data_IF_340647970667
#
_entry.id   IF_340647970667
#
_cell.length_a   1.000
_cell.length_b   1.000
_cell.length_c   1.000
_cell.angle_alpha   90.00
_cell.angle_beta   90.00
_cell.angle_gamma   90.00
#
_symmetry.space_group_name_H-M   'P 1'
#
loop_
_entity.id
_entity.type
_entity.pdbx_description
1 polymer ?
#
# COMPACT_ATOMS: atom_id res chain seq x y z
N UNK A 1 10.11 -22.11 -8.76
CA UNK A 1 10.85 -20.92 -7.73
C UNK A 1 10.00 -20.27 -6.94
N UNK A 2 9.35 -20.59 -5.81
CA UNK A 2 8.59 -19.32 -5.07
C UNK A 2 8.62 -18.13 -5.65
N UNK A 3 6.99 -17.67 -5.74
CA UNK A 3 6.62 -16.15 -6.19
C UNK A 3 5.59 -15.80 -5.16
N UNK A 4 6.00 -14.76 -4.73
CA UNK A 4 4.82 -14.06 -3.65
C UNK A 4 4.76 -12.82 -3.84
N UNK A 5 3.60 -12.46 -4.18
CA UNK A 5 2.98 -11.15 -4.59
C UNK A 5 2.19 -10.71 -3.25
N UNK A 6 3.05 -9.67 -2.87
CA UNK A 6 3.13 -8.66 -1.87
C UNK A 6 1.97 -7.39 -2.04
N UNK A 7 1.19 -7.02 -2.91
CA UNK A 7 0.37 -6.12 -3.36
C UNK A 7 -0.60 -6.47 -4.14
N UNK A 8 -1.56 -6.97 -3.62
CA UNK A 8 -2.93 -7.59 -4.22
C UNK A 8 -3.97 -6.66 -3.54
N UNK A 9 -4.94 -7.03 -3.94
CA UNK A 9 -6.38 -5.87 -3.35
C UNK A 9 -7.32 -6.88 -3.36
N UNK A 10 -8.42 -5.89 -2.48
CA UNK A 10 -9.82 -7.35 -2.38
C UNK A 10 -10.79 -6.13 -1.92
N UNK A 11 -12.06 -6.16 -2.10
CA UNK A 11 -13.15 -5.96 -1.17
C UNK A 11 -14.39 -6.68 -1.21
N UNK A 12 -15.39 -6.59 -0.16
CA UNK A 12 -16.24 -7.62 0.32
C UNK A 12 -17.51 -7.11 -0.26
N UNK A 13 -18.42 -7.61 -0.60
CA UNK A 13 -20.07 -7.39 -1.46
C UNK A 13 -20.23 -6.12 -0.22
N UNK A 14 -20.44 -6.75 1.38
CA UNK A 14 -20.89 -6.14 2.60
C UNK A 14 -20.38 -4.95 2.67
N UNK A 15 -18.79 -4.60 2.53
CA UNK A 15 -17.98 -3.50 2.41
C UNK A 15 -18.10 -2.20 1.66
N UNK A 16 -18.95 -2.76 0.41
CA UNK A 16 -20.11 -1.80 -0.69
C UNK A 16 -21.32 -1.46 -0.33
N UNK A 17 -21.73 -2.19 0.26
CA UNK A 17 -22.69 -2.21 0.99
C UNK A 17 -22.86 -1.11 2.64
N UNK A 18 -22.23 -0.65 3.37
CA UNK A 18 -21.88 0.00 4.08
C UNK A 18 -21.10 1.25 3.86
N UNK A 19 -20.24 1.25 2.85
CA UNK A 19 -19.71 1.94 1.98
C UNK A 19 -20.94 3.35 1.36
N UNK A 20 -22.04 2.11 0.48
CA UNK A 20 -22.89 3.33 -0.11
C UNK A 20 -23.90 3.89 0.82
N UNK A 21 -24.00 2.91 1.60
CA UNK A 21 -25.13 3.40 2.79
C UNK A 21 -24.80 4.05 3.65
N UNK A 22 -23.24 4.90 4.35
CA UNK A 22 -22.88 5.38 5.60
C UNK A 22 -21.61 6.09 5.37
N UNK A 23 -21.17 5.67 4.06
CA UNK A 23 -19.59 6.22 3.29
C UNK A 23 -19.39 7.77 3.24
N UNK A 24 -20.61 8.53 3.66
CA UNK A 24 -20.23 10.50 3.79
C UNK A 24 -19.93 10.80 2.55
N UNK A 25 -18.94 11.28 2.45
CA UNK A 25 -18.39 11.94 0.87
C UNK A 25 -18.63 10.86 -0.28
N UNK A 26 -18.06 9.61 0.26
CA UNK A 26 -17.80 8.28 -1.06
C UNK A 26 -19.32 7.77 -0.98
N UNK A 27 -19.63 7.25 -2.38
CA UNK A 27 -20.36 6.65 -2.89
C UNK A 27 -20.14 5.86 -4.10
N UNK A 28 -20.93 5.06 -4.44
CA UNK A 28 -21.09 4.14 -5.47
C UNK A 28 -22.50 4.42 -6.73
N UNK A 29 -21.62 4.48 -8.10
CA UNK A 29 -22.19 4.61 -9.27
C UNK A 29 -22.05 3.03 -10.30
N UNK A 30 -23.47 3.07 -10.39
CA UNK A 30 -23.04 1.49 -11.99
C UNK A 30 -22.91 2.62 -13.23
N UNK A 31 -21.85 2.51 -13.81
CA UNK A 31 -21.41 2.81 -15.01
C UNK A 31 -22.35 2.43 -16.33
N UNK A 32 -22.41 3.05 -16.85
CA UNK A 32 -23.41 2.70 -18.36
C UNK A 32 -22.50 0.90 -18.82
N UNK A 33 -21.57 0.38 -18.85
CA UNK A 33 -21.10 -0.85 -18.88
C UNK A 33 -21.40 -1.54 -17.38
N UNK A 34 -22.09 -1.54 -16.98
CA UNK A 34 -22.93 -2.43 -15.95
C UNK A 34 -21.58 -2.11 -14.32
N UNK A 35 -20.28 -2.13 -15.18
CA UNK A 35 -19.35 -1.82 -13.69
C UNK A 35 -19.68 -0.92 -12.50
N UNK A 36 -19.22 -1.32 -11.41
CA UNK A 36 -19.64 -0.36 -10.13
C UNK A 36 -18.34 0.70 -9.94
N UNK A 37 -18.44 2.12 -9.33
CA UNK A 37 -17.46 2.90 -9.35
C UNK A 37 -17.98 3.54 -7.98
N UNK A 38 -16.58 3.66 -7.35
CA UNK A 38 -16.47 4.12 -6.08
C UNK A 38 -16.00 5.55 -6.48
N UNK A 39 -16.90 6.66 -5.98
CA UNK A 39 -16.75 7.92 -6.11
C UNK A 39 -16.61 8.74 -4.73
N UNK A 40 -15.71 10.28 -4.49
CA UNK A 40 -15.88 10.84 -3.76
C UNK A 40 -16.33 12.47 -4.08
N UNK A 41 -18.14 12.89 -3.73
CA UNK A 41 -18.03 13.94 -4.64
C UNK A 41 -18.19 13.40 -5.97
N UNK A 42 -17.84 14.39 -7.06
CA UNK A 42 -17.55 14.46 -8.80
C UNK A 42 -16.31 12.69 -8.95
N UNK A 43 -15.77 12.85 -7.99
CA UNK A 43 -14.15 12.33 -8.57
C UNK A 43 -14.38 10.98 -8.13
N UNK A 44 -13.98 10.10 -9.65
CA UNK A 44 -13.73 8.71 -9.32
C UNK A 44 -12.67 8.51 -8.40
N UNK A 45 -12.43 7.71 -7.74
CA UNK A 45 -11.47 6.99 -6.41
C UNK A 45 -11.08 5.56 -6.65
N UNK A 46 -12.07 4.12 -7.25
CA UNK A 46 -11.55 3.02 -7.41
C UNK A 46 -12.91 2.36 -8.37
N UNK A 47 -12.66 1.25 -8.97
CA UNK A 47 -13.47 0.67 -10.08
C UNK A 47 -13.13 -0.78 -9.72
N UNK A 48 -14.07 -1.33 -8.57
CA UNK A 48 -14.30 -2.72 -8.31
C UNK A 48 -14.55 -3.86 -9.70
N UNK A 49 -13.46 -4.83 -9.19
CA UNK A 49 -13.33 -5.95 -10.82
C UNK A 49 -14.39 -6.81 -9.57
N UNK A 50 -14.38 -7.89 -10.40
CA UNK A 50 -14.81 -9.18 -10.07
C UNK A 50 -13.87 -9.86 -9.34
N UNK A 51 -12.50 -9.89 -9.52
CA UNK A 51 -11.62 -10.48 -8.73
C UNK A 51 -11.10 -9.86 -7.35
N UNK A 52 -12.04 -8.65 -6.90
CA UNK A 52 -11.99 -7.70 -5.65
C UNK A 52 -13.00 -8.95 -4.52
N UNK A 53 -13.94 -9.68 -5.60
CA UNK A 53 -15.04 -10.34 -4.29
C UNK A 53 -14.49 -11.83 -4.38
N UNK A 54 -13.72 -12.50 -5.39
CA UNK A 54 -14.56 -14.13 -5.83
C UNK A 54 -12.55 -14.20 -5.83
N UNK A 55 -12.73 -15.03 -4.34
CA UNK A 55 -11.35 -15.68 -4.50
C UNK A 55 -11.39 -16.85 -5.19
N UNK A 56 -11.93 -17.65 -5.72
CA UNK A 56 -11.48 -18.61 -7.03
C UNK A 56 -11.41 -17.72 -7.81
N UNK A 57 -11.49 -17.13 -8.47
CA UNK A 57 -10.95 -15.97 -9.53
C UNK A 57 -9.93 -15.51 -9.49
N UNK A 58 -9.52 -15.44 -7.71
CA UNK A 58 -8.14 -14.82 -7.40
C UNK A 58 -6.99 -16.27 -7.43
N UNK A 59 -7.59 -17.27 -7.12
CA UNK A 59 -6.30 -18.78 -7.08
C UNK A 59 -6.55 -18.89 -8.43
N UNK A 60 -7.37 -19.06 -9.03
CA UNK A 60 -7.40 -19.51 -11.21
C UNK A 60 -6.19 -18.72 -11.23
N UNK A 61 -6.40 -17.04 -11.17
CA UNK A 61 -5.37 -16.14 -11.72
C UNK A 61 -4.11 -16.75 -11.52
N UNK A 62 -3.80 -16.89 -9.61
CA UNK A 62 -2.82 -17.36 -9.19
C UNK A 62 -2.26 -18.38 -10.02
N UNK A 63 -2.55 -19.43 -10.11
CA UNK A 63 -2.38 -20.58 -11.09
C UNK A 63 -1.91 -20.06 -12.72
N UNK A 64 -2.78 -19.74 -13.13
CA UNK A 64 -2.63 -19.06 -14.63
C UNK A 64 -1.33 -18.07 -14.65
N UNK A 65 -0.86 -17.88 -13.66
CA UNK A 65 0.19 -17.06 -13.91
C UNK A 65 1.27 -17.19 -12.72
N UNK A 66 1.13 -18.78 -11.92
CA UNK A 66 2.53 -19.34 -11.84
C UNK A 66 2.85 -18.06 -10.12
N UNK A 67 1.87 -17.48 -9.71
CA UNK A 67 2.11 -16.95 -8.53
C UNK A 67 1.62 -17.88 -7.42
N UNK A 68 2.61 -18.24 -6.02
CA UNK A 68 2.33 -19.29 -5.49
C UNK A 68 1.32 -18.69 -3.78
N UNK A 69 1.81 -17.61 -3.78
CA UNK A 69 0.90 -16.67 -2.60
C UNK A 69 0.55 -15.60 -3.04
N UNK A 70 -0.36 -14.77 -2.38
CA UNK A 70 -0.69 -12.97 -2.32
C UNK A 70 -0.51 -13.17 -1.02
N UNK A 71 -0.01 -11.43 -1.07
CA UNK A 71 -0.52 -11.08 0.82
C UNK A 71 -1.80 -10.07 -0.02
N UNK A 72 -2.70 -9.72 0.48
CA UNK A 72 -3.82 -9.43 0.30
C UNK A 72 -4.39 -8.32 1.14
N UNK A 73 -4.67 -7.23 0.75
CA UNK A 73 -5.34 -5.72 1.24
C UNK A 73 -6.36 -5.31 0.86
N UNK A 74 -7.38 -4.70 1.47
CA UNK A 74 -8.30 -4.03 1.29
C UNK A 74 -7.45 -2.29 0.57
N UNK A 75 -8.11 -1.78 -0.61
CA UNK A 75 -7.65 -0.76 -1.04
C UNK A 75 -8.45 0.71 -0.86
N UNK A 76 -8.17 1.75 -1.49
CA UNK A 76 -9.14 2.46 -1.56
C UNK A 76 -10.46 2.54 -1.79
N UNK A 77 -11.07 3.24 -1.18
CA UNK A 77 -10.71 4.19 0.14
C UNK A 77 -10.80 4.28 1.36
N UNK A 78 -10.17 2.60 1.59
CA UNK A 78 -10.07 2.21 2.91
C UNK A 78 -11.13 2.43 3.73
N UNK A 79 -10.79 2.78 5.18
CA UNK A 79 -11.90 2.84 6.25
C UNK A 79 -11.89 4.20 6.63
N UNK A 80 -11.28 5.17 6.16
CA UNK A 80 -11.48 6.78 6.96
C UNK A 80 -12.78 7.28 6.51
N UNK A 81 -13.79 6.62 6.71
CA UNK A 81 -15.35 7.16 6.46
C UNK A 81 -16.21 7.18 7.27
N UNK A 82 -17.44 8.00 7.15
CA UNK A 82 -18.54 7.19 7.79
C UNK A 82 -18.55 7.46 9.62
N UNK A 83 -17.54 7.93 10.23
CA UNK A 83 -17.52 8.45 11.59
C UNK A 83 -17.04 6.84 12.18
N UNK A 84 -16.90 7.10 13.79
CA UNK A 84 -16.13 6.10 14.02
C UNK A 84 -16.62 4.33 13.99
N UNK A 85 -18.17 4.54 14.34
CA UNK A 85 -18.61 3.09 14.35
C UNK A 85 -18.67 2.82 13.03
N UNK A 86 -18.96 3.26 12.07
CA UNK A 86 -18.66 3.08 10.62
C UNK A 86 -17.43 2.08 10.10
N UNK A 87 -16.65 3.14 10.01
CA UNK A 87 -15.29 2.85 10.38
C UNK A 87 -14.86 1.62 10.76
N UNK A 88 -15.12 1.51 12.51
CA UNK A 88 -14.74 0.06 12.90
C UNK A 88 -15.23 -1.03 12.25
N UNK A 89 -16.50 -0.62 12.08
CA UNK A 89 -17.41 -2.02 11.40
C UNK A 89 -17.22 -2.25 9.89
N UNK A 90 -16.48 -1.45 9.05
CA UNK A 90 -15.96 -1.44 7.98
C UNK A 90 -14.37 -2.29 7.90
N UNK A 91 -13.78 -2.27 9.09
CA UNK A 91 -12.75 -2.70 8.87
C UNK A 91 -12.68 -4.27 9.35
N UNK A 92 -13.80 -4.17 10.12
CA UNK A 92 -13.94 -5.61 10.65
C UNK A 92 -14.10 -6.29 9.94
N UNK A 93 -15.52 -5.94 9.07
CA UNK A 93 -15.99 -6.73 8.03
C UNK A 93 -14.74 -7.33 6.78
N UNK A 94 -13.94 -6.62 6.43
CA UNK A 94 -13.06 -6.50 5.56
C UNK A 94 -11.68 -7.71 5.97
N UNK A 95 -11.58 -6.90 6.88
CA UNK A 95 -10.43 -7.84 7.88
C UNK A 95 -10.50 -9.90 7.58
N UNK A 96 -12.14 -9.76 8.91
CA UNK A 96 -12.97 -11.47 8.65
C UNK A 96 -12.68 -11.60 7.22
N UNK A 97 -13.22 -11.11 6.22
CA UNK A 97 -12.96 -11.70 5.14
C UNK A 97 -11.53 -11.92 4.31
N UNK A 98 -10.91 -11.30 4.64
CA UNK A 98 -9.54 -11.77 4.39
C UNK A 98 -8.73 -13.01 5.16
N UNK A 99 -9.30 -13.14 6.57
CA UNK A 99 -9.10 -14.29 7.61
C UNK A 99 -9.72 -15.38 7.33
N UNK A 100 -11.12 -15.48 7.01
CA UNK A 100 -12.01 -16.16 6.38
C UNK A 100 -10.97 -16.72 4.80
N UNK A 101 -10.84 -16.36 4.33
CA UNK A 101 -10.19 -16.52 2.92
C UNK A 101 -8.95 -17.33 2.77
N UNK A 102 -7.74 -16.43 3.76
CA UNK A 102 -6.48 -17.35 3.98
C UNK A 102 -7.26 -18.64 4.75
N UNK A 103 -8.23 -18.92 5.74
CA UNK A 103 -8.54 -20.33 6.51
C UNK A 103 -8.71 -20.73 5.02
N UNK A 104 -9.25 -20.78 4.18
CA UNK A 104 -9.70 -21.32 2.74
C UNK A 104 -8.34 -21.91 2.55
N UNK A 105 -7.82 -21.35 1.86
CA UNK A 105 -6.65 -21.15 1.14
C UNK A 105 -5.50 -21.06 2.05
N UNK A 106 -5.34 -21.57 3.34
CA UNK A 106 -3.83 -21.53 4.05
C UNK A 106 -2.67 -21.05 3.40
N UNK A 107 -2.07 -21.88 2.42
CA UNK A 107 -0.99 -22.11 1.64
C UNK A 107 -0.69 -21.08 0.49
N UNK A 108 -1.81 -20.33 0.14
CA UNK A 108 -2.11 -19.55 -1.09
C UNK A 108 -2.57 -18.28 -0.20
N UNK A 109 -2.53 -17.71 0.59
CA UNK A 109 -3.06 -16.26 1.05
C UNK A 109 -2.65 -15.99 1.99
N UNK A 110 -2.29 -14.18 2.60
CA UNK A 110 -1.92 -14.26 3.86
C UNK A 110 -2.26 -12.24 3.66
N UNK A 111 -2.53 -11.70 4.20
CA UNK A 111 -3.52 -10.20 4.12
C UNK A 111 -2.85 -8.99 5.34
N UNK A 112 -3.06 -8.19 4.69
CA UNK A 112 -2.61 -6.62 5.75
C UNK A 112 -4.52 -6.80 6.26
N UNK A 113 -3.87 -5.93 7.92
CA UNK A 113 -5.18 -5.31 8.32
C UNK A 113 -5.64 -3.99 7.96
N UNK A 114 -6.92 -3.79 7.71
CA UNK A 114 -7.22 -2.01 8.10
C UNK A 114 -7.61 -1.66 9.25
N UNK A 115 -7.33 -0.43 9.41
CA UNK A 115 -7.38 0.05 10.63
C UNK A 115 -8.17 1.42 10.71
N UNK A 116 -8.89 1.87 11.69
CA UNK A 116 -9.96 3.01 11.99
C UNK A 116 -8.76 3.96 12.49
N UNK A 117 -7.91 4.85 11.92
CA UNK A 117 -6.93 5.48 11.75
C UNK A 117 -7.03 6.86 12.23
N UNK A 118 -8.19 7.29 12.62
CA UNK A 118 -9.10 8.33 12.72
C UNK A 118 -9.15 8.16 13.78
N UNK A 119 -9.62 6.98 14.87
CA UNK A 119 -9.41 6.68 16.33
C UNK A 119 -8.66 5.79 17.05
N UNK A 120 -7.72 5.91 17.34
CA UNK A 120 -6.18 5.36 17.52
C UNK A 120 -6.49 4.18 18.52
N UNK A 121 -7.16 4.66 19.80
CA UNK A 121 -7.59 3.30 20.40
C UNK A 121 -8.72 2.23 19.81
N UNK A 122 -8.94 2.54 18.94
CA UNK A 122 -10.09 1.30 18.36
C UNK A 122 -9.12 0.90 16.96
N UNK A 123 -8.00 1.79 16.49
CA UNK A 123 -7.50 1.03 15.54
C UNK A 123 -5.89 0.15 16.12
N UNK A 124 -5.72 0.22 17.12
CA UNK A 124 -5.06 -0.49 18.46
C UNK A 124 -5.72 -1.80 18.17
N UNK A 125 -7.08 -1.29 19.12
CA UNK A 125 -7.73 -2.94 19.37
C UNK A 125 -7.81 -3.70 18.18
N UNK A 126 -8.25 -2.98 17.04
CA UNK A 126 -8.34 -3.57 16.00
C UNK A 126 -7.15 -4.71 15.26
N UNK A 127 -6.33 -3.77 15.58
CA UNK A 127 -4.62 -4.04 15.06
C UNK A 127 -4.47 -5.65 16.05
N UNK A 128 -4.51 -6.03 17.08
CA UNK A 128 -4.49 -6.92 17.87
C UNK A 128 -5.60 -7.94 17.86
N UNK A 129 -6.42 -7.31 18.06
CA UNK A 129 -7.42 -8.77 16.82
C UNK A 129 -7.03 -9.17 15.64
N UNK A 130 -6.89 -8.37 15.14
CA UNK A 130 -6.18 -8.98 13.18
C UNK A 130 -4.97 -9.66 13.49
N UNK A 131 -4.19 -9.49 14.38
CA UNK A 131 -2.92 -10.22 14.37
C UNK A 131 -3.53 -11.48 15.04
N UNK A 132 -4.14 -11.80 15.76
CA UNK A 132 -4.94 -13.09 16.58
C UNK A 132 -5.56 -13.73 15.64
N UNK A 133 -6.24 -12.96 14.76
CA UNK A 133 -6.72 -14.02 13.47
C UNK A 133 -5.76 -13.96 12.14
N UNK A 134 -4.41 -13.88 11.93
CA UNK A 134 -3.94 -14.30 11.16
C UNK A 134 -2.93 -13.37 10.07
N UNK A 135 -3.64 -11.70 10.75
CA UNK A 135 -2.87 -10.58 9.86
C UNK A 135 -1.07 -10.52 9.62
N UNK A 136 -0.65 -10.24 8.73
CA UNK A 136 1.21 -10.72 8.73
C UNK A 136 1.38 -8.94 8.53
N UNK A 137 0.54 -7.94 8.26
CA UNK A 137 1.10 -6.68 8.38
C UNK A 137 -0.27 -5.68 8.09
N UNK A 138 -0.25 -4.45 8.08
CA UNK A 138 -1.26 -3.44 8.06
C UNK A 138 -1.04 -2.41 6.70
N UNK A 139 -1.93 -2.09 6.23
CA UNK A 139 -2.09 -1.97 4.89
C UNK A 139 -2.23 -0.02 5.39
N UNK A 140 -1.96 0.85 4.85
CA UNK A 140 -2.31 2.25 5.64
C UNK A 140 -2.24 3.12 3.70
N UNK A 141 -3.51 3.87 3.83
CA UNK A 141 -3.39 4.88 2.41
C UNK A 141 -2.32 5.90 3.01
N UNK A 142 -1.33 6.66 1.95
CA UNK A 142 -0.58 7.80 2.18
C UNK A 142 -0.62 9.12 2.87
N UNK A 143 -2.15 9.21 2.84
CA UNK A 143 -2.73 10.42 3.70
C UNK A 143 -4.16 9.22 4.54
N UNK A 144 -4.38 9.96 5.91
CA UNK A 144 -5.88 9.73 6.64
C UNK A 144 -6.57 10.61 6.18
N UNK A 145 -7.66 10.51 5.94
CA UNK A 145 -8.69 11.96 5.29
C UNK A 145 -7.80 13.15 5.28
N UNK A 146 -6.79 13.07 4.48
CA UNK A 146 -5.65 14.29 4.30
C UNK A 146 -4.94 14.72 5.31
N UNK A 147 -4.93 14.09 6.13
CA UNK A 147 -4.05 14.39 7.73
C UNK A 147 -2.88 13.40 7.39
N UNK A 148 -1.65 13.81 7.58
CA UNK A 148 -0.37 13.60 7.54
C UNK A 148 0.27 12.29 8.15
N UNK A 149 0.66 10.93 7.50
CA UNK A 149 1.21 9.53 9.00
C UNK A 149 1.91 10.45 9.81
N UNK A 150 2.71 11.28 9.67
CA UNK A 150 3.42 11.83 10.97
C UNK A 150 3.06 13.04 11.32
N UNK A 151 1.71 12.62 11.50
CA UNK A 151 0.64 13.65 12.55
C UNK A 151 0.95 12.88 13.97
N UNK A 152 1.39 13.51 14.89
CA UNK A 152 1.04 13.15 16.60
C UNK A 152 0.15 12.48 17.08
N UNK A 153 -0.99 12.75 16.62
CA UNK A 153 -2.65 11.63 16.84
C UNK A 153 -2.06 10.59 16.36
N UNK A 154 -1.42 9.99 15.07
CA UNK A 154 -1.10 8.68 14.92
C UNK A 154 -0.43 8.17 15.70
N UNK A 155 0.83 8.35 16.55
CA UNK A 155 1.60 7.75 16.94
C UNK A 155 1.62 6.81 18.16
N UNK A 156 0.37 6.19 18.71
CA UNK A 156 0.40 5.53 19.63
C UNK A 156 -0.05 4.29 18.01
N UNK A 157 -0.69 4.49 18.03
CA UNK A 157 -0.70 3.21 16.23
C UNK A 157 0.96 3.10 15.57
N UNK A 158 1.46 3.64 15.38
CA UNK A 158 2.66 3.78 15.17
C UNK A 158 3.91 3.15 16.35
N UNK A 159 3.72 3.67 17.19
CA UNK A 159 4.28 2.95 18.90
C UNK A 159 4.17 1.35 18.38
N UNK A 160 2.90 1.13 18.23
CA UNK A 160 2.08 -0.53 18.59
C UNK A 160 3.00 -1.34 17.32
N UNK A 161 2.85 -0.86 16.07
CA UNK A 161 3.36 -1.31 14.57
C UNK A 161 4.41 -1.91 15.06
N UNK A 162 5.43 -0.49 15.30
CA UNK A 162 6.77 -0.42 15.44
C UNK A 162 7.09 -1.74 16.61
N UNK A 163 6.84 -1.46 17.59
CA UNK A 163 6.90 -2.61 18.82
C UNK A 163 6.82 -3.85 18.22
N UNK A 164 5.89 -4.13 17.45
CA UNK A 164 5.55 -5.70 17.20
C UNK A 164 6.37 -5.96 15.69
N UNK A 165 6.85 -4.87 15.19
CA UNK A 165 7.95 -5.73 13.97
C UNK A 165 6.90 -5.62 12.57
N UNK A 166 6.01 -4.94 12.47
CA UNK A 166 5.19 -4.91 11.41
C UNK A 166 4.96 -4.55 10.38
N UNK A 167 5.34 -5.41 9.08
CA UNK A 167 5.25 -4.92 7.42
C UNK A 167 4.02 -4.03 7.67
N UNK A 168 4.30 -2.61 6.71
CA UNK A 168 3.49 -1.57 6.79
C UNK A 168 3.07 -1.43 4.77
N UNK A 169 2.47 -1.86 4.25
CA UNK A 169 1.94 -1.33 3.05
C UNK A 169 0.94 0.07 2.93
N UNK A 170 2.27 0.95 2.36
CA UNK A 170 1.74 2.21 2.13
C UNK A 170 1.35 2.52 0.91
N UNK A 171 0.00 3.00 0.70
CA UNK A 171 -0.76 2.45 -0.74
C UNK A 171 -1.09 3.60 -1.00
N UNK A 172 -0.98 4.81 -2.16
CA UNK A 172 -1.55 5.91 -2.25
C UNK A 172 -2.99 6.02 -2.34
N UNK A 173 -3.38 7.35 -1.97
CA UNK A 173 -4.82 8.08 -2.25
C UNK A 173 -5.22 9.42 -3.11
N UNK A 174 -5.79 10.39 -3.36
CA UNK A 174 -5.88 11.40 -3.50
C UNK A 174 -5.01 12.35 -2.94
N UNK A 175 -4.31 13.09 -3.49
CA UNK A 175 -3.04 13.93 -2.87
C UNK A 175 -3.65 15.08 -2.13
N UNK A 176 -3.69 15.34 -0.85
CA UNK A 176 -4.14 16.67 -0.53
C UNK A 176 -3.72 17.75 -1.43
N UNK A 177 -5.20 18.03 -2.32
CA UNK A 177 -4.97 19.50 -2.85
C UNK A 177 -5.18 18.93 -4.77
N UNK A 178 -5.81 17.64 -4.31
CA UNK A 178 -6.12 16.91 -5.76
C UNK A 178 -7.23 17.91 -6.87
N UNK A 179 -8.33 18.21 -5.67
CA UNK A 179 -9.34 19.07 -6.31
C UNK A 179 -8.89 20.68 -6.81
N UNK A 180 -8.18 21.29 -6.00
CA UNK A 180 -7.37 22.80 -6.27
C UNK A 180 -6.55 22.30 -7.56
N UNK A 181 -5.83 20.86 -7.87
CA UNK A 181 -4.71 20.88 -9.00
C UNK A 181 -5.47 20.36 -10.16
N UNK A 182 -7.12 20.33 -10.04
CA UNK A 182 -8.02 19.50 -11.07
C UNK A 182 -7.42 18.18 -11.59
N UNK A 183 -7.55 17.84 -10.65
CA UNK A 183 -6.65 16.11 -10.59
C UNK A 183 -8.16 14.80 -11.47
N UNK A 184 -8.91 15.33 -11.31
CA UNK A 184 -10.18 14.11 -11.83
C UNK A 184 -10.39 14.48 -13.21
N UNK A 185 -9.60 15.58 -14.00
CA UNK A 185 -9.42 15.68 -15.55
C UNK A 185 -8.70 14.31 -16.35
N UNK A 186 -8.80 13.65 -16.95
CA UNK A 186 -7.49 12.76 -17.50
C UNK A 186 -6.94 11.79 -16.67
N UNK A 187 -7.86 11.11 -16.06
CA UNK A 187 -7.36 10.44 -14.56
C UNK A 187 -6.03 10.95 -13.89
N UNK A 188 -5.79 12.14 -13.57
CA UNK A 188 -4.69 12.27 -13.72
C UNK A 188 -4.33 12.33 -11.67
N UNK A 189 -5.63 11.72 -11.18
CA UNK A 189 -5.58 11.23 -9.80
C UNK A 189 -4.75 9.96 -9.92
N UNK A 190 -4.91 8.65 -10.68
CA UNK A 190 -4.19 7.52 -10.27
C UNK A 190 -3.20 8.07 -11.15
N UNK A 191 -2.82 8.31 -12.20
CA UNK A 191 -1.45 8.81 -13.22
C UNK A 191 -0.40 9.62 -12.48
N UNK A 192 -0.44 10.49 -12.16
CA UNK A 192 0.42 11.33 -11.14
C UNK A 192 -0.27 11.66 -9.68
N UNK A 193 -1.43 11.65 -9.26
CA UNK A 193 -1.57 11.91 -8.18
C UNK A 193 -0.98 11.46 -7.19
N UNK A 194 -1.45 9.36 -7.36
CA UNK A 194 -1.15 8.68 -6.55
C UNK A 194 0.23 8.06 -6.50
N UNK A 195 1.01 9.11 -6.85
CA UNK A 195 3.01 8.93 -7.49
C UNK A 195 3.35 10.18 -6.21
N UNK A 196 2.39 11.01 -6.40
CA UNK A 196 2.60 12.41 -5.56
C UNK A 196 2.38 12.04 -4.16
N UNK A 197 1.39 11.40 -3.58
CA UNK A 197 1.11 11.27 -2.69
C UNK A 197 1.96 10.21 -1.89
N UNK A 198 2.25 8.92 -2.51
CA UNK A 198 3.04 8.14 -1.80
C UNK A 198 4.51 9.25 -1.58
N UNK A 199 4.97 10.09 -2.09
CA UNK A 199 6.10 10.67 -3.21
C UNK A 199 6.41 11.73 -1.73
N UNK A 200 5.00 12.09 -1.20
CA UNK A 200 4.94 13.24 0.13
C UNK A 200 4.85 12.55 1.22
N UNK A 201 3.70 11.75 1.25
CA UNK A 201 4.18 11.38 2.64
C UNK A 201 5.41 10.29 3.20
N UNK A 202 6.66 9.48 2.19
CA UNK A 202 7.22 8.70 2.79
C UNK A 202 8.51 9.93 2.63
N UNK A 203 8.67 11.26 2.00
CA UNK A 203 9.35 12.15 2.36
C UNK A 203 9.09 12.66 3.15
N UNK A 204 7.88 13.45 4.17
CA UNK A 204 8.19 13.88 5.22
C UNK A 204 8.02 12.97 6.33
N UNK A 205 7.73 11.66 6.10
CA UNK A 205 8.45 10.71 7.34
C UNK A 205 10.15 10.65 7.12
N UNK A 206 10.92 10.63 5.97
CA UNK A 206 12.49 10.93 6.17
C UNK A 206 12.51 12.26 6.92
N UNK A 207 12.12 13.43 6.50
CA UNK A 207 12.34 14.60 6.97
C UNK A 207 12.10 15.03 8.35
N UNK A 208 11.11 14.17 8.90
CA UNK A 208 10.90 14.57 10.43
C UNK A 208 11.17 13.73 11.19
N UNK A 209 12.47 12.53 10.99
CA UNK A 209 13.32 11.71 11.29
C UNK A 209 12.09 10.43 11.42
N UNK A 210 11.22 10.30 11.44
CA UNK A 210 10.37 9.08 11.24
C UNK A 210 10.71 7.96 11.56
N UNK A 211 11.47 7.52 10.78
CA UNK A 211 12.49 6.51 10.76
C UNK A 211 13.70 6.07 12.16
N UNK A 212 13.86 7.09 12.82
CA UNK A 212 14.62 7.22 14.18
C UNK A 212 14.18 7.03 14.77
N UNK A 213 12.54 7.47 14.97
CA UNK A 213 11.75 7.06 16.16
C UNK A 213 11.27 5.98 16.15
N UNK A 214 11.02 4.91 15.02
CA UNK A 214 10.67 3.90 14.41
C UNK A 214 10.90 3.28 13.98
N UNK A 215 12.61 2.48 15.08
CA UNK A 215 13.44 2.18 14.11
C UNK A 215 13.05 0.42 13.74
N UNK A 216 11.97 -0.21 14.23
CA UNK A 216 11.60 -2.02 13.61
C UNK A 216 10.80 -1.73 12.77
N UNK A 217 10.49 -0.32 12.12
CA UNK A 217 8.97 -0.08 11.07
C UNK A 217 9.66 -0.99 9.93
N UNK A 218 9.11 -1.70 9.36
CA UNK A 218 8.98 -2.07 7.81
C UNK A 218 7.98 -1.52 6.96
N UNK A 219 8.58 -0.66 6.29
CA UNK A 219 7.66 0.39 5.91
C UNK A 219 7.54 0.17 3.84
N UNK A 220 6.59 -0.24 3.43
CA UNK A 220 6.81 -0.66 2.18
C UNK A 220 6.39 0.53 1.10
N UNK A 221 7.04 1.12 0.35
CA UNK A 221 6.26 1.86 -0.59
C UNK A 221 5.85 1.32 -1.84
N UNK A 222 4.47 1.85 -2.02
CA UNK A 222 3.71 0.85 -3.11
C UNK A 222 4.26 1.49 -4.36
N UNK A 223 4.75 0.92 -5.67
CA UNK A 223 4.28 1.38 -7.46
C UNK A 223 5.69 2.38 -7.10
N UNK A 224 7.14 0.83 -6.85
CA UNK A 224 8.32 0.98 -6.45
C UNK A 224 8.69 2.41 -6.22
N UNK A 225 8.07 2.87 -5.07
CA UNK A 225 8.29 3.67 -4.14
C UNK A 225 7.88 5.43 -5.07
N UNK A 226 7.62 5.39 -5.99
CA UNK A 226 6.73 6.34 -7.00
C UNK A 226 7.77 7.29 -7.27
N UNK A 227 8.22 8.39 -6.79
CA UNK A 227 8.95 9.18 -7.47
C UNK A 227 10.52 9.69 -6.71
N UNK A 228 10.77 8.65 -5.63
CA UNK A 228 11.26 8.76 -4.35
C UNK A 228 12.80 8.58 -4.54
N UNK A 229 12.94 7.13 -5.55
CA UNK A 229 14.37 7.49 -6.38
C UNK A 229 14.81 8.24 -7.05
N UNK A 230 14.18 9.03 -8.27
CA UNK A 230 14.31 9.90 -8.99
C UNK A 230 14.85 11.43 -8.26
N UNK A 231 14.08 11.41 -7.13
CA UNK A 231 14.13 12.37 -6.21
C UNK A 231 15.46 12.74 -5.17
N UNK A 232 16.41 11.31 -5.37
CA UNK A 232 17.42 11.31 -3.95
C UNK A 232 18.55 12.24 -4.09
N UNK A 233 18.63 12.74 -5.05
CA UNK A 233 19.92 13.37 -5.43
C UNK A 233 19.10 14.64 -4.83
N UNK A 234 18.20 15.06 -5.42
CA UNK A 234 17.40 16.95 -5.14
C UNK A 234 17.74 16.39 -3.21
N UNK A 235 17.09 15.71 -2.48
CA UNK A 235 16.83 15.61 -1.40
C UNK A 235 18.53 15.72 -0.70
N UNK A 236 19.47 14.77 -1.07
CA UNK A 236 20.61 15.44 -0.31
C UNK A 236 21.39 16.65 -0.89
N UNK A 237 21.03 17.29 -2.34
CA UNK A 237 21.79 18.84 -2.16
C UNK A 237 21.48 19.70 -1.01
N UNK A 238 19.63 19.42 -1.25
CA UNK A 238 18.67 20.24 -0.24
C UNK A 238 19.54 20.03 1.00
N UNK A 239 19.92 18.40 1.78
CA UNK A 239 20.45 18.56 2.85
C UNK A 239 22.08 19.56 3.34
N UNK A 240 23.10 18.92 2.24
CA UNK A 240 24.12 20.48 2.19
C UNK A 240 23.76 21.68 2.36
N UNK A 241 22.71 22.26 1.96
CA UNK A 241 22.44 23.40 1.93
C UNK A 241 21.52 24.20 3.22
N UNK A 242 21.28 25.20 3.59
CA UNK A 242 20.88 25.63 4.37
C UNK A 242 19.75 24.98 5.05
N UNK A 243 19.04 23.91 4.34
CA UNK A 243 17.16 23.09 4.57
C UNK A 243 17.83 22.26 6.02
N UNK A 244 19.24 21.98 6.83
CA UNK A 244 19.31 21.12 7.71
C UNK A 244 19.03 21.15 9.13
N UNK A 245 18.78 22.25 9.23
CA UNK A 245 17.99 22.85 10.88
C UNK A 245 16.55 22.70 10.34
N UNK A 246 15.84 22.39 9.56
CA UNK A 246 14.04 22.00 9.58
C UNK A 246 14.21 20.93 9.54
N UNK A 247 15.06 19.81 8.96
CA UNK A 247 14.90 18.87 9.22
C UNK A 247 15.31 18.01 10.43
N UNK A 248 14.48 16.48 10.78
CA UNK A 248 14.66 16.14 12.04
C UNK A 248 15.44 14.61 11.92
N UNK A 249 15.80 14.48 10.59
CA UNK A 249 16.45 13.20 10.23
C UNK A 249 17.72 13.13 10.92
N UNK A 250 18.33 11.95 11.16
CA UNK A 250 19.81 11.75 11.59
C UNK A 250 20.77 11.49 10.72
N UNK A 251 20.50 10.34 9.82
CA UNK A 251 21.15 9.75 8.64
C UNK A 251 20.74 10.88 7.12
N UNK A 252 21.36 10.41 6.12
CA UNK A 252 21.10 10.89 4.59
C UNK A 252 20.32 10.23 4.51
N UNK A 253 19.18 11.13 3.58
CA UNK A 253 18.37 10.47 2.83
C UNK A 253 17.93 9.43 1.95
N UNK A 254 18.79 9.19 1.39
CA UNK A 254 19.41 7.82 0.79
C UNK A 254 19.45 6.90 1.43
N UNK A 255 20.28 6.76 2.97
CA UNK A 255 20.30 5.87 3.64
C UNK A 255 19.13 5.62 3.88
N UNK A 256 18.01 6.45 4.39
CA UNK A 256 16.46 6.17 4.68
C UNK A 256 15.82 5.38 3.64
N UNK A 257 15.86 5.87 2.41
CA UNK A 257 15.48 4.94 1.28
C UNK A 257 15.90 3.65 0.72
N UNK A 258 17.16 3.66 1.83
CA UNK A 258 17.55 2.22 1.54
C UNK A 258 17.08 1.24 2.67
N UNK A 259 16.26 1.34 3.45
CA UNK A 259 15.63 1.16 5.17
C UNK A 259 14.55 0.72 4.48
N UNK A 260 13.89 1.18 3.70
CA UNK A 260 12.43 1.09 3.33
C UNK A 260 12.52 0.33 2.23
N UNK A 261 11.83 -0.66 2.36
CA UNK A 261 11.01 -1.79 1.07
C UNK A 261 9.97 -1.00 -0.14
N UNK A 262 10.07 -1.69 -1.29
CA UNK A 262 9.23 -1.36 -2.33
C UNK A 262 8.92 -2.58 -2.87
N UNK A 263 7.51 -2.43 -3.62
CA UNK A 263 6.83 -3.49 -4.90
C UNK A 263 8.08 -3.05 -6.31
N UNK A 264 7.72 -4.21 -7.22
CA UNK A 264 8.50 -3.90 -8.26
C UNK A 264 7.48 -3.88 -9.31
N UNK A 265 6.54 -2.66 -9.22
CA UNK A 265 5.19 -2.20 -9.52
C UNK A 265 5.78 -0.94 -10.14
N UNK A 266 6.41 -0.74 -11.62
CA UNK A 266 7.42 0.12 -12.61
C UNK A 266 6.61 0.46 -13.84
N UNK A 267 6.38 -0.65 -14.53
CA UNK A 267 5.79 -1.17 -15.59
C UNK A 267 6.55 -0.89 -16.76
N UNK A 268 7.72 -0.85 -16.27
CA UNK A 268 9.12 -0.48 -17.16
C UNK A 268 10.31 -0.88 -16.67
N UNK A 269 11.36 -1.55 -16.96
CA UNK A 269 12.30 -2.14 -17.20
C UNK A 269 13.28 -1.72 -16.43
N UNK A 270 13.67 -0.30 -17.32
CA UNK A 270 14.56 0.63 -17.24
C UNK A 270 14.26 2.05 -15.57
N UNK A 271 13.11 1.81 -15.46
CA UNK A 271 12.35 2.49 -14.11
C UNK A 271 13.02 1.41 -12.82
N UNK A 272 12.69 -0.33 -13.33
CA UNK A 272 12.71 -0.95 -11.94
C UNK A 272 14.78 -1.42 -12.02
N UNK A 273 15.04 -1.07 -13.05
CA UNK A 273 16.94 -1.10 -12.97
C UNK A 273 17.48 -0.12 -11.97
N UNK A 274 16.76 1.49 -12.18
CA UNK A 274 16.65 2.67 -11.63
C UNK A 274 16.49 2.38 -10.14
N UNK A 275 15.57 2.25 -9.76
CA UNK A 275 14.93 1.46 -8.29
C UNK A 275 16.17 0.76 -7.83
N UNK A 276 16.40 -0.43 -8.27
CA UNK A 276 17.67 -1.27 -7.79
C UNK A 276 18.27 -0.64 -7.51
N UNK A 277 18.84 0.02 -8.13
CA UNK A 277 20.13 0.74 -8.41
C UNK A 277 20.86 1.63 -7.05
N UNK A 278 19.65 2.46 -6.74
CA UNK A 278 19.11 3.49 -5.83
C UNK A 278 19.29 2.73 -4.12
N UNK A 279 18.33 1.94 -4.41
CA UNK A 279 17.61 1.10 -3.08
C UNK A 279 17.92 -0.18 -2.77
N UNK A 280 18.87 -1.01 -3.43
CA UNK A 280 19.26 -2.45 -3.44
C UNK A 280 18.02 -3.37 -4.06
N UNK A 281 19.11 -4.45 -3.83
CA UNK A 281 17.87 -5.17 -4.69
C UNK A 281 16.88 -6.16 -3.42
N UNK A 282 18.13 -6.09 -2.44
CA UNK A 282 16.97 -6.48 -1.15
C UNK A 282 15.84 -5.96 -0.59
N UNK A 283 15.77 -4.60 -1.27
CA UNK A 283 14.35 -3.71 -0.26
C UNK A 283 13.63 -3.91 -1.42
N UNK A 284 13.46 -4.57 -2.73
CA UNK A 284 11.95 -4.70 -3.65
C UNK A 284 11.67 -5.81 -3.77
N UNK A 285 10.43 -5.89 -3.73
CA UNK A 285 9.47 -7.12 -3.61
C UNK A 285 8.47 -7.38 -4.65
N UNK A 286 8.15 -8.41 -4.99
CA UNK A 286 7.40 -8.99 -6.29
C UNK A 286 6.07 -8.50 -5.61
N UNK A 287 5.14 -7.75 -6.98
CA UNK A 287 4.17 -7.08 -6.68
C UNK A 287 2.81 -6.86 -8.29
N UNK A 288 1.80 -7.05 -8.16
CA UNK A 288 1.13 -6.83 -9.02
C UNK A 288 0.09 -5.61 -9.41
N UNK A 289 -0.32 -4.90 -7.90
CA UNK A 289 -1.66 -4.34 -8.03
C UNK A 289 -2.48 -5.43 -8.84
N UNK A 290 -2.82 -6.63 -8.68
CA UNK A 290 -3.88 -6.96 -8.63
C UNK A 290 -5.35 -6.75 -7.89
N UNK A 291 -6.55 -6.68 -8.56
CA UNK A 291 -6.89 -6.86 -10.01
C UNK A 291 -8.00 -5.73 -9.98
N UNK A 292 -6.73 -4.45 -9.77
CA UNK A 292 -7.12 -2.94 -10.21
C UNK A 292 -7.53 -3.13 -11.84
N UNK A 293 -7.59 -1.87 -12.53
CA UNK A 293 -7.89 -1.99 -13.99
C UNK A 293 -6.40 -1.54 -14.64
N UNK A 294 -5.68 -1.09 -13.92
CA UNK A 294 -4.01 -0.83 -14.29
C UNK A 294 -3.21 -1.99 -13.62
N UNK A 295 -2.71 -2.58 -14.12
CA UNK A 295 -1.80 -4.02 -13.36
C UNK A 295 -1.27 -4.20 -14.41
N UNK A 296 -0.11 -5.13 -15.00
CA UNK A 296 0.41 -5.83 -15.45
C UNK A 296 1.40 -6.72 -14.51
N UNK A 297 0.87 -8.23 -14.71
CA UNK A 297 1.49 -9.46 -13.75
C UNK A 297 2.30 -10.00 -14.51
N UNK A 298 2.25 -9.58 -16.25
CA UNK A 298 3.10 -10.29 -17.65
C UNK A 298 4.54 -9.50 -17.62
N UNK A 299 4.20 -7.92 -17.21
CA UNK A 299 5.44 -7.04 -17.19
C UNK A 299 6.46 -7.70 -16.17
N UNK A 300 5.87 -7.36 -14.70
CA UNK A 300 6.27 -7.52 -13.65
C UNK A 300 6.91 -8.78 -14.00
N UNK A 301 6.61 -10.06 -14.25
CA UNK A 301 7.23 -11.61 -14.41
C UNK A 301 8.54 -11.44 -15.21
N UNK A 302 8.38 -10.36 -16.46
CA UNK A 302 9.13 -10.22 -17.71
C UNK A 302 10.43 -9.56 -17.00
N UNK A 303 10.15 -8.45 -16.49
CA UNK A 303 10.70 -7.67 -16.20
C UNK A 303 11.69 -7.98 -14.63
N UNK A 304 11.34 -8.68 -13.89
CA UNK A 304 12.01 -9.47 -12.33
C UNK A 304 12.77 -10.96 -13.52
N UNK A 305 12.19 -11.41 -14.85
CA UNK A 305 13.13 -12.30 -15.51
C UNK A 305 14.43 -11.58 -16.34
N UNK A 306 14.51 -10.55 -16.57
CA UNK A 306 15.57 -10.01 -17.19
C UNK A 306 16.38 -9.59 -16.27
N UNK A 307 16.43 -9.86 -14.62
CA UNK A 307 17.54 -9.41 -13.95
C UNK A 307 18.59 -10.73 -13.61
N UNK A 308 19.44 -10.72 -12.85
CA UNK A 308 20.18 -11.39 -13.08
C UNK A 308 19.49 -12.32 -11.72
N UNK A 309 19.59 -13.97 -11.95
CA UNK A 309 18.99 -14.94 -11.13
C UNK A 309 18.98 -15.00 -9.98
N UNK A 310 20.13 -14.14 -9.22
CA UNK A 310 19.70 -14.20 -7.58
C UNK A 310 19.23 -13.07 -7.36
N UNK A 311 19.35 -12.02 -8.16
CA UNK A 311 18.44 -10.72 -7.76
C UNK A 311 16.68 -10.74 -8.46
N UNK A 312 16.66 -11.94 -9.23
CA UNK A 312 14.98 -11.93 -9.54
C UNK A 312 14.59 -13.29 -8.49
N UNK A 313 15.34 -13.71 -7.61
CA UNK A 313 14.75 -14.95 -6.80
C UNK A 313 14.51 -14.08 -5.48
N UNK A 314 15.47 -12.81 -4.70
CA UNK A 314 15.42 -12.04 -4.43
C UNK A 314 13.93 -11.16 -4.03
N UNK A 315 13.35 -10.57 -5.68
CA UNK A 315 12.79 -9.61 -5.25
C UNK A 315 11.27 -10.81 -5.33
N UNK A 316 11.11 -12.14 -5.96
CA UNK A 316 10.12 -12.55 -6.48
C UNK A 316 9.87 -13.17 -4.76
N UNK A 317 10.77 -13.97 -4.32
CA UNK A 317 10.20 -14.23 -2.98
C UNK A 317 11.27 -14.11 -2.02
N UNK A 318 12.27 -14.26 -1.79
CA UNK A 318 13.35 -14.31 -0.88
C UNK A 318 13.07 -12.93 0.33
N UNK A 319 12.77 -12.08 -0.45
CA UNK A 319 13.14 -10.58 0.39
C UNK A 319 11.55 -10.31 1.17
N UNK A 320 10.24 -10.99 0.89
CA UNK A 320 8.60 -11.15 0.90
C UNK A 320 9.36 -12.18 2.41
N UNK A 321 9.79 -13.53 1.98
CA UNK A 321 9.82 -14.45 3.04
C UNK A 321 10.56 -13.83 4.23
N UNK A 322 11.87 -13.01 4.19
CA UNK A 322 12.34 -12.07 5.18
C UNK A 322 11.52 -11.34 6.08
N UNK A 323 10.46 -10.22 4.94
CA UNK A 323 9.80 -9.36 5.51
C UNK A 323 8.84 -9.68 6.51
N UNK A 324 7.98 -11.12 6.10
CA UNK A 324 6.73 -11.27 6.69
C UNK A 324 7.06 -12.34 7.84
N UNK A 325 8.37 -13.10 7.63
CA UNK A 325 8.61 -14.02 9.02
C UNK A 325 7.86 -14.97 7.82
N UNK A 326 7.83 -15.59 6.31
CA UNK A 326 7.03 -16.74 6.19
C UNK A 326 7.46 -17.95 5.58
#
# INVERSE_FOLDING_TARGET
MTVIDIHTHAYTRKYLEILREQGGDYGLKIRPDGFEEIFKGETPVAFPQPGHFDYDIRIRQMDDTAIDMSIVSLTCPNVYWGGKKTSIMAAQESNNAMAEAQTAYPDRLRWFTSLPWEYPDAAIEELERSCAIGAVGVMVLANVAGRSLTDSFFAPIWQEIDRRKLPVLLHPTDPPGAIVMDMGEFDLSWAVGFMFDTTLAVTRMIFTGFFDQYPDLKLIASHGGATLPYLVGRFEKGDEVELPQRRKMQQKPTDYLRHIYYDCITYDQAALDYLISVVGAEQVMFGTDWPHQVFDTQGAFNHTQALQAGTCRAIRSGNAQRVFEL
#
